data_IF_766587515351
#
_entry.id   IF_766587515351
#
_cell.length_a   1.000
_cell.length_b   1.000
_cell.length_c   1.000
_cell.angle_alpha   90.00
_cell.angle_beta   90.00
_cell.angle_gamma   90.00
#
_symmetry.space_group_name_H-M   'P 1'
#
loop_
_entity.id
_entity.type
_entity.pdbx_description
1 polymer ?
#
# COMPACT_ATOMS: atom_id res chain seq x y z
N UNK A 1 -1.02 1.38 -31.97
CA UNK A 1 -1.26 0.25 -30.74
C UNK A 1 -2.56 0.53 -30.47
N UNK A 2 -3.78 -0.71 -30.16
CA UNK A 2 -4.58 -0.31 -29.73
C UNK A 2 -4.56 0.07 -28.14
N UNK A 3 -4.86 1.70 -27.69
CA UNK A 3 -4.79 1.62 -26.63
C UNK A 3 -6.10 1.79 -25.85
N UNK A 4 -6.62 2.11 -24.76
CA UNK A 4 -7.83 2.10 -24.31
C UNK A 4 -7.88 3.60 -24.45
N UNK A 5 -8.88 4.12 -24.45
CA UNK A 5 -9.17 5.65 -24.63
C UNK A 5 -9.18 5.98 -23.43
N UNK A 6 -8.81 7.65 -23.49
CA UNK A 6 -9.08 8.52 -22.07
C UNK A 6 -10.02 8.61 -21.48
N UNK A 7 -10.97 9.04 -22.46
CA UNK A 7 -12.65 9.16 -22.27
C UNK A 7 -13.00 7.92 -21.24
N UNK A 8 -12.82 6.34 -21.56
CA UNK A 8 -13.16 5.30 -21.67
C UNK A 8 -12.81 5.42 -20.00
N UNK A 9 -11.29 5.63 -19.61
CA UNK A 9 -10.61 5.59 -18.14
C UNK A 9 -11.07 6.78 -17.49
N UNK A 10 -11.12 7.67 -17.50
CA UNK A 10 -11.98 8.65 -16.79
C UNK A 10 -13.44 8.73 -16.27
N UNK A 11 -13.91 8.22 -17.37
CA UNK A 11 -15.39 7.80 -17.01
C UNK A 11 -15.80 6.77 -15.98
N UNK A 12 -14.64 5.34 -16.66
CA UNK A 12 -14.71 4.51 -15.82
C UNK A 12 -14.29 4.72 -13.99
N UNK A 13 -13.15 5.80 -14.09
CA UNK A 13 -12.72 6.21 -12.84
C UNK A 13 -13.60 7.09 -12.07
N UNK A 14 -14.82 7.56 -12.54
CA UNK A 14 -15.50 8.37 -11.86
C UNK A 14 -16.67 7.57 -11.35
N UNK A 15 -17.13 6.30 -12.50
CA UNK A 15 -17.92 5.99 -11.79
C UNK A 15 -17.80 4.76 -10.78
N UNK A 16 -16.69 4.34 -10.58
CA UNK A 16 -15.84 3.89 -9.14
C UNK A 16 -16.14 4.33 -8.16
N UNK A 17 -15.48 5.90 -8.27
CA UNK A 17 -14.95 7.21 -6.89
C UNK A 17 -16.69 7.40 -6.74
N UNK A 18 -17.92 7.26 -7.56
CA UNK A 18 -19.01 8.10 -6.73
C UNK A 18 -19.84 6.51 -6.67
N UNK A 19 -19.91 5.42 -6.65
CA UNK A 19 -19.79 4.00 -5.91
C UNK A 19 -19.14 3.83 -4.96
N UNK A 20 -18.19 4.00 -4.83
CA UNK A 20 -17.37 4.14 -3.45
C UNK A 20 -17.74 5.36 -2.25
N UNK A 21 -17.75 6.57 -2.74
CA UNK A 21 -18.27 7.42 -2.00
C UNK A 21 -19.64 7.40 -1.46
N UNK A 22 -20.27 6.57 -2.06
CA UNK A 22 -21.78 6.03 -1.51
C UNK A 22 -21.25 5.04 0.03
N UNK A 23 -19.85 4.83 0.34
CA UNK A 23 -19.92 3.89 1.36
C UNK A 23 -19.39 4.72 2.74
N UNK A 24 -20.43 4.89 3.46
CA UNK A 24 -20.04 5.37 4.99
C UNK A 24 -18.13 5.15 5.33
N UNK A 25 -17.65 6.43 6.12
CA UNK A 25 -16.13 6.74 6.43
C UNK A 25 -15.39 6.27 5.09
N UNK A 26 -16.53 6.53 3.53
CA UNK A 26 -15.20 6.83 2.27
C UNK A 26 -15.78 8.45 1.79
N UNK A 27 -14.23 8.86 1.47
CA UNK A 27 -14.33 9.95 0.69
C UNK A 27 -13.37 9.61 -0.53
N UNK A 28 -13.77 9.97 -2.14
CA UNK A 28 -13.31 9.22 -3.00
C UNK A 28 -12.88 10.80 -3.65
N UNK A 29 -11.92 10.11 -4.65
CA UNK A 29 -11.97 11.64 -6.10
C UNK A 29 -11.21 10.97 -6.90
N UNK A 30 -11.58 11.43 -8.39
CA UNK A 30 -10.31 11.27 -9.81
C UNK A 30 -9.25 12.49 -9.50
N UNK A 31 -7.74 11.71 -9.45
CA UNK A 31 -6.66 12.84 -9.81
C UNK A 31 -6.23 12.10 -11.10
N UNK A 32 -5.51 13.27 -11.64
CA UNK A 32 -5.25 13.28 -13.68
C UNK A 32 -3.81 13.26 -13.00
N UNK A 33 -3.06 12.32 -13.67
CA UNK A 33 -1.71 12.12 -13.90
C UNK A 33 -0.95 12.02 -15.39
N UNK A 34 -0.21 13.03 -15.50
CA UNK A 34 -0.04 13.20 -16.50
C UNK A 34 1.39 12.43 -16.78
N UNK A 35 2.42 11.57 -18.02
CA UNK A 35 3.28 11.21 -18.42
C UNK A 35 3.82 12.17 -18.87
N UNK A 36 3.53 13.54 -19.61
CA UNK A 36 3.75 13.64 -20.97
C UNK A 36 3.11 13.53 -22.11
N UNK A 37 2.65 12.06 -22.79
CA UNK A 37 2.56 11.96 -23.43
C UNK A 37 0.73 11.25 -22.88
N UNK A 38 -0.02 10.94 -22.58
CA UNK A 38 -1.13 10.39 -22.11
C UNK A 38 -1.66 10.43 -21.13
N UNK A 39 -2.89 11.19 -20.27
CA UNK A 39 -3.70 11.96 -19.16
C UNK A 39 -3.57 9.72 -18.33
N UNK A 40 -3.52 9.99 -17.11
CA UNK A 40 -4.09 8.35 -16.67
C UNK A 40 -4.76 8.98 -15.13
N UNK A 41 -6.17 8.97 -15.39
CA UNK A 41 -6.79 9.07 -14.07
C UNK A 41 -6.71 7.93 -12.90
N UNK A 42 -6.34 8.37 -11.88
CA UNK A 42 -5.90 7.69 -10.42
C UNK A 42 -7.50 7.98 -9.68
N UNK A 43 -7.98 6.80 -9.06
CA UNK A 43 -8.72 6.93 -8.46
C UNK A 43 -8.35 7.11 -6.51
N UNK A 44 -8.36 8.12 -6.08
CA UNK A 44 -8.12 8.11 -4.88
C UNK A 44 -9.16 7.86 -3.64
N UNK A 45 -8.81 7.37 -2.96
CA UNK A 45 -9.51 7.03 -1.53
C UNK A 45 -9.05 7.51 0.00
N UNK A 46 -10.09 7.77 0.26
CA UNK A 46 -9.53 8.10 2.07
C UNK A 46 -10.71 7.13 2.94
N UNK A 47 -9.90 6.29 3.39
CA UNK A 47 -11.23 5.22 4.13
C UNK A 47 -10.88 5.66 5.62
N UNK A 48 -12.02 4.85 6.31
CA UNK A 48 -11.51 5.04 7.90
C UNK A 48 -10.99 3.73 8.42
N UNK A 49 -10.31 3.85 8.85
CA UNK A 49 -9.93 2.54 9.51
C UNK A 49 -10.55 1.47 9.99
N UNK A 50 -12.15 1.60 10.55
CA UNK A 50 -13.18 0.90 11.06
C UNK A 50 -13.63 0.38 9.74
N UNK A 51 -13.79 1.23 9.05
CA UNK A 51 -14.42 0.65 7.26
C UNK A 51 -13.82 -0.04 6.42
N UNK A 52 -12.07 -0.02 6.53
CA UNK A 52 -11.20 -0.77 5.81
C UNK A 52 -11.48 -1.64 5.23
N UNK A 53 -11.36 -2.89 6.01
CA UNK A 53 -11.59 -4.30 5.63
C UNK A 53 -12.99 -4.71 5.03
N UNK A 54 -14.31 -4.31 5.26
CA UNK A 54 -15.46 -4.26 4.30
C UNK A 54 -15.03 -3.44 3.08
N UNK A 55 -14.51 -2.11 3.07
CA UNK A 55 -13.89 -1.48 1.69
C UNK A 55 -13.17 -2.80 0.60
N UNK A 56 -12.05 -3.22 1.22
CA UNK A 56 -10.97 -3.89 0.78
C UNK A 56 -11.95 -5.34 0.40
N UNK A 57 -12.95 -5.90 0.77
CA UNK A 57 -13.77 -7.15 0.01
C UNK A 57 -14.16 -6.97 -0.83
N UNK A 58 -15.01 -5.52 -0.70
CA UNK A 58 -15.78 -5.02 -1.87
C UNK A 58 -14.86 -4.67 -2.75
N UNK A 59 -13.69 -3.85 -3.23
CA UNK A 59 -12.52 -3.68 -3.95
C UNK A 59 -12.46 -4.58 -4.54
N UNK A 60 -12.32 -6.07 -4.07
CA UNK A 60 -11.65 -7.42 -4.59
C UNK A 60 -12.92 -7.82 -5.82
N UNK A 61 -14.13 -7.76 -4.55
CA UNK A 61 -15.28 -8.99 -5.05
C UNK A 61 -16.51 -8.28 -6.22
N UNK A 62 -16.60 -6.60 -5.61
CA UNK A 62 -17.62 -6.17 -6.77
C UNK A 62 -16.79 -5.36 -7.49
N UNK A 63 -15.69 -4.79 -7.38
CA UNK A 63 -14.96 -3.58 -8.70
C UNK A 63 -14.35 -4.40 -9.32
N UNK A 64 -13.62 -5.48 -8.91
CA UNK A 64 -12.49 -6.34 -9.82
C UNK A 64 -10.96 -5.76 -9.69
N UNK A 65 -10.45 -5.57 -8.93
CA UNK A 65 -9.32 -4.76 -8.37
C UNK A 65 -8.30 -6.08 -7.38
N UNK A 66 -7.66 -6.87 -8.61
CA UNK A 66 -7.13 -7.93 -8.52
C UNK A 66 -5.41 -8.09 -8.30
N UNK A 67 -5.11 -6.49 -8.16
CA UNK A 67 -4.34 -6.46 -7.78
C UNK A 67 -3.45 -5.52 -6.83
N UNK A 68 -2.76 -5.95 -5.44
CA UNK A 68 -2.18 -5.05 -4.58
C UNK A 68 -0.84 -4.57 -5.15
N UNK A 69 -0.56 -3.69 -5.87
CA UNK A 69 0.95 -3.32 -6.14
C UNK A 69 1.50 -3.00 -4.50
N UNK A 70 1.58 -2.43 -4.11
CA UNK A 70 1.96 -1.87 -2.91
C UNK A 70 1.53 -1.46 -1.64
N UNK A 71 1.99 -1.67 -0.68
CA UNK A 71 1.61 -1.03 0.74
C UNK A 71 2.97 -0.12 1.64
N UNK A 72 2.29 0.76 2.15
CA UNK A 72 3.15 2.00 2.52
C UNK A 72 2.61 2.55 3.83
N UNK A 73 3.62 2.89 5.37
CA UNK A 73 3.53 3.34 6.23
C UNK A 73 4.03 4.65 6.09
N UNK A 74 3.52 5.77 6.45
CA UNK A 74 4.12 6.98 6.91
C UNK A 74 3.65 7.56 8.59
N UNK A 75 4.84 8.04 9.32
CA UNK A 75 4.78 8.23 10.84
C UNK A 75 4.84 9.88 10.68
N UNK A 76 3.53 11.19 10.99
CA UNK A 76 3.44 12.01 11.13
C UNK A 76 3.44 12.55 12.19
N UNK A 77 4.61 12.38 12.84
CA UNK A 77 4.51 13.11 14.22
C UNK A 77 4.42 14.94 14.51
N UNK A 78 4.57 15.36 13.45
CA UNK A 78 4.21 16.71 13.37
C UNK A 78 3.13 17.79 12.79
N UNK A 79 2.12 16.71 12.19
CA UNK A 79 0.85 16.68 11.97
C UNK A 79 0.07 16.65 13.02
N UNK A 80 -0.94 17.90 12.88
CA UNK A 80 -2.31 18.08 14.06
C UNK A 80 -3.68 17.48 13.46
N UNK A 81 -3.28 16.67 12.49
CA UNK A 81 -4.72 16.06 11.81
C UNK A 81 -4.57 14.25 11.58
N UNK A 82 -3.12 13.65 11.49
CA UNK A 82 -2.81 12.64 11.34
C UNK A 82 -1.12 12.31 11.98
N UNK A 83 -1.51 11.40 12.62
CA UNK A 83 0.32 11.07 13.30
C UNK A 83 0.51 9.93 12.80
N UNK A 84 -0.38 8.50 12.09
CA UNK A 84 0.01 7.48 10.89
C UNK A 84 -0.91 7.55 10.05
N UNK A 85 -0.28 7.22 8.90
CA UNK A 85 -0.54 7.16 7.45
C UNK A 85 -0.37 5.20 6.57
N UNK A 86 -1.34 5.26 6.28
CA UNK A 86 -1.28 3.61 5.13
C UNK A 86 -1.20 4.08 4.01
N UNK A 87 -0.44 3.66 3.69
CA UNK A 87 -1.32 4.24 1.49
C UNK A 87 -1.47 2.61 1.07
N UNK A 88 -2.47 2.22 0.56
CA UNK A 88 -2.43 0.85 -0.48
C UNK A 88 -2.13 1.23 -2.05
N UNK A 89 -1.68 0.93 -2.77
CA UNK A 89 -1.07 0.94 -4.41
C UNK A 89 -2.30 -0.13 -4.74
N UNK A 90 -3.27 0.05 -5.76
CA UNK A 90 -3.78 -0.97 -5.85
C UNK A 90 -3.79 -0.90 -7.78
N UNK A 91 -4.43 -1.97 -8.35
CA UNK A 91 -4.76 -2.46 -10.01
C UNK A 91 -5.45 -2.85 -10.18
N UNK A 92 -6.18 -2.28 -11.23
CA UNK A 92 -7.67 -3.26 -11.82
C UNK A 92 -6.99 -3.50 -13.27
N UNK A 93 -6.42 -5.02 -13.23
CA UNK A 93 -5.94 -5.26 -14.66
C UNK A 93 -6.27 -5.73 -15.82
N UNK A 94 -7.62 -6.13 -15.18
CA UNK A 94 -8.19 -7.12 -16.19
C UNK A 94 -8.15 -8.37 -16.61
N UNK A 95 -6.64 -8.88 -15.90
CA UNK A 95 -6.70 -10.21 -16.79
C UNK A 95 -7.12 -11.51 -15.77
N UNK A 96 -7.64 -12.06 -16.80
CA UNK A 96 -8.52 -13.44 -15.98
C UNK A 96 -8.12 -14.44 -17.01
N UNK A 97 -8.32 -15.23 -15.94
CA UNK A 97 -7.55 -17.18 -16.56
C UNK A 97 -8.35 -17.21 -18.26
N UNK A 98 -7.53 -17.89 -18.76
CA UNK A 98 -8.37 -18.52 -19.80
C UNK A 98 -9.48 -19.36 -19.43
N UNK A 99 -10.61 -19.33 -20.70
CA UNK A 99 -11.56 -20.26 -20.19
C UNK A 99 -10.87 -21.59 -21.03
N UNK A 100 -11.44 -22.81 -20.41
CA UNK A 100 -11.45 -23.91 -21.00
C UNK A 100 -12.66 -24.38 -21.49
N UNK A 101 -12.20 -24.62 -23.00
CA UNK A 101 -13.60 -25.41 -24.02
C UNK A 101 -12.84 -26.93 -24.34
N UNK A 102 -13.73 -28.26 -24.21
CA UNK A 102 -13.43 -28.99 -24.94
C UNK A 102 -11.94 -29.99 -24.49
N UNK A 103 -11.34 -29.68 -23.27
CA UNK A 103 -9.75 -29.86 -22.65
C UNK A 103 -8.71 -28.73 -23.61
N UNK A 104 -9.05 -27.64 -24.74
CA UNK A 104 -8.43 -26.48 -24.99
C UNK A 104 -8.35 -25.78 -23.88
N UNK A 105 -6.90 -24.89 -23.92
CA UNK A 105 -7.41 -23.55 -23.16
C UNK A 105 -7.73 -22.47 -24.51
N UNK A 106 -8.58 -21.71 -24.62
CA UNK A 106 -9.31 -21.00 -25.06
C UNK A 106 -8.27 -19.32 -24.87
N UNK A 107 -7.96 -18.89 -26.13
CA UNK A 107 -6.98 -17.31 -25.75
C UNK A 107 -8.39 -16.56 -25.67
N UNK A 108 -7.79 -14.94 -24.72
CA UNK A 108 -8.51 -14.21 -24.38
C UNK A 108 -8.40 -13.44 -25.29
N UNK A 109 -8.59 -12.72 -26.32
CA UNK A 109 -8.70 -11.63 -27.29
C UNK A 109 -9.56 -10.33 -26.85
N UNK A 110 -8.26 -9.77 -26.28
CA UNK A 110 -9.71 -8.22 -26.06
C UNK A 110 -8.60 -7.10 -26.97
N UNK A 111 -10.18 -6.54 -27.36
CA UNK A 111 -9.83 -5.13 -28.48
C UNK A 111 -10.08 -3.80 -27.15
N UNK A 112 -8.88 -3.25 -26.94
CA UNK A 112 -8.58 -2.30 -25.75
C UNK A 112 -9.43 -0.91 -25.99
N UNK A 113 -9.67 -1.08 -27.76
CA UNK A 113 -10.69 0.19 -28.15
C UNK A 113 -11.68 0.06 -27.92
N UNK A 114 -12.28 -0.89 -27.38
CA UNK A 114 -13.83 -1.26 -26.97
C UNK A 114 -13.85 -1.31 -25.68
N UNK A 115 -13.29 -1.19 -24.54
CA UNK A 115 -13.16 -1.58 -23.37
C UNK A 115 -14.05 -0.81 -22.48
N UNK A 116 -15.06 -1.19 -21.57
CA UNK A 116 -16.11 -0.27 -20.89
C UNK A 116 -16.15 -0.58 -19.36
N UNK A 117 -16.76 0.08 -18.63
CA UNK A 117 -16.75 -0.38 -17.28
C UNK A 117 -15.85 -1.19 -16.56
N UNK A 118 -16.28 -2.28 -16.11
CA UNK A 118 -15.13 -2.76 -15.02
C UNK A 118 -14.05 -3.48 -15.88
N UNK A 119 -14.11 -3.78 -16.90
CA UNK A 119 -12.89 -4.20 -18.06
C UNK A 119 -12.23 -3.14 -18.13
N UNK A 120 -12.25 -2.05 -17.92
CA UNK A 120 -11.21 -1.20 -17.95
C UNK A 120 -10.08 -0.85 -16.85
N UNK A 121 -8.78 -1.53 -17.15
CA UNK A 121 -8.14 -1.09 -16.40
C UNK A 121 -7.75 -0.08 -15.78
N UNK A 122 -7.66 0.05 -14.49
CA UNK A 122 -7.20 1.33 -13.40
C UNK A 122 -6.79 1.14 -12.06
N UNK A 123 -5.86 2.36 -11.87
CA UNK A 123 -5.11 2.88 -10.87
C UNK A 123 -6.39 3.08 -9.57
N UNK A 124 -5.75 2.59 -8.64
CA UNK A 124 -6.46 3.29 -7.33
C UNK A 124 -4.97 3.13 -6.56
N UNK A 125 -5.19 4.33 -5.03
CA UNK A 125 -5.06 4.62 -3.97
C UNK A 125 -5.87 5.25 -2.92
N UNK A 126 -5.68 4.20 -1.60
CA UNK A 126 -6.43 3.93 -0.71
C UNK A 126 -5.47 4.52 0.53
N UNK A 127 -5.83 5.46 0.94
CA UNK A 127 -5.03 6.15 2.43
C UNK A 127 -5.75 5.78 3.58
N UNK A 128 -5.52 5.50 4.52
CA UNK A 128 -5.64 5.65 5.85
C UNK A 128 -5.10 5.91 7.05
N UNK A 129 -5.71 7.09 7.67
CA UNK A 129 -5.33 7.82 8.90
C UNK A 129 -5.78 7.22 10.03
N UNK A 130 -4.67 7.06 10.84
CA UNK A 130 -4.63 6.73 12.40
C UNK A 130 -3.89 7.44 13.29
N UNK A 131 -5.17 7.47 14.17
CA UNK A 131 -4.57 8.50 15.03
C UNK A 131 -3.21 8.58 15.94
N UNK A 132 -2.91 9.26 16.67
CA UNK A 132 -1.77 9.53 17.93
C UNK A 132 -1.89 8.23 18.80
N UNK A 133 -1.65 6.90 18.45
CA UNK A 133 -0.86 5.79 19.30
C UNK A 133 0.07 5.31 18.99
N UNK A 134 0.71 4.39 20.44
CA UNK A 134 1.63 3.67 20.43
C UNK A 134 1.88 2.41 19.80
N UNK A 135 0.62 2.17 19.60
CA UNK A 135 0.03 0.48 18.84
C UNK A 135 -0.65 0.70 17.42
N UNK A 136 -0.12 1.27 16.42
CA UNK A 136 -1.00 2.23 15.66
C UNK A 136 -1.15 0.48 15.02
N UNK A 137 -2.72 0.18 14.30
CA UNK A 137 -2.55 -0.83 13.94
C UNK A 137 -3.63 -0.98 12.85
N UNK A 138 -4.19 -1.64 12.14
CA UNK A 138 -5.46 -1.85 10.73
C UNK A 138 -5.56 -3.42 10.66
N UNK A 139 -6.98 -3.33 9.99
CA UNK A 139 -7.13 -5.18 9.37
C UNK A 139 -6.00 -5.50 8.22
N UNK A 140 -5.21 -6.72 8.41
CA UNK A 140 -4.56 -6.96 7.42
C UNK A 140 -5.41 -6.91 6.18
N UNK A 141 -4.90 -7.04 5.07
CA UNK A 141 -6.09 -7.67 3.17
C UNK A 141 -4.83 -9.13 2.93
N UNK A 142 -4.23 -10.05 3.76
CA UNK A 142 -2.88 -10.42 3.20
C UNK A 142 -4.02 -12.04 2.42
N UNK A 143 -5.36 -12.55 2.93
CA UNK A 143 -5.84 -13.29 3.01
C UNK A 143 -7.02 -12.90 1.31
N UNK A 144 -7.20 -11.80 1.09
CA UNK A 144 -7.81 -11.05 0.03
C UNK A 144 -6.47 -10.74 -1.18
N UNK A 145 -5.57 -10.48 -0.92
CA UNK A 145 -4.57 -10.61 -1.84
C UNK A 145 -3.04 -10.87 -1.33
N UNK A 146 -2.66 -12.07 -1.74
CA UNK A 146 -1.44 -12.89 -0.99
C UNK A 146 -0.46 -12.11 -1.74
N UNK A 147 -0.03 -10.79 -2.02
CA UNK A 147 0.77 -10.23 -2.42
C UNK A 147 1.42 -9.32 -1.51
N UNK A 148 -0.20 -9.08 -0.69
CA UNK A 148 0.20 -7.92 0.52
C UNK A 148 0.92 -8.66 1.61
N UNK A 149 0.84 -9.73 1.46
CA UNK A 149 1.92 -10.91 3.06
C UNK A 149 3.03 -9.54 3.02
N UNK A 150 4.26 -9.93 1.89
CA UNK A 150 5.13 -8.92 2.07
C UNK A 150 5.60 -7.52 2.43
N UNK A 151 4.01 -6.92 2.00
CA UNK A 151 4.21 -5.51 1.60
C UNK A 151 4.38 -5.01 3.62
N UNK A 152 3.00 -5.95 3.69
CA UNK A 152 2.35 -5.85 5.06
C UNK A 152 3.67 -6.10 6.07
N UNK A 153 4.37 -7.18 5.96
CA UNK A 153 5.67 -7.29 6.96
C UNK A 153 6.75 -6.11 6.89
N UNK A 154 7.00 -5.88 5.71
CA UNK A 154 7.52 -4.67 5.47
C UNK A 154 7.16 -3.17 6.30
N UNK A 155 6.15 -3.46 6.23
CA UNK A 155 5.44 -1.74 7.26
C UNK A 155 5.66 -2.05 8.31
N UNK A 156 5.39 -3.22 8.64
CA UNK A 156 5.48 -3.68 10.35
C UNK A 156 7.25 -3.44 10.62
N UNK A 157 7.88 -3.96 9.87
CA UNK A 157 8.97 -4.06 10.37
C UNK A 157 9.92 -2.86 10.49
N UNK A 158 9.92 -1.98 8.93
CA UNK A 158 9.95 -0.54 9.45
C UNK A 158 9.55 0.75 10.07
N UNK A 159 8.05 0.62 9.70
CA UNK A 159 7.49 1.64 10.54
C UNK A 159 6.24 1.49 11.87
N UNK A 160 6.47 -0.23 12.00
CA UNK A 160 5.78 -0.45 13.37
C UNK A 160 4.59 -0.44 13.27
N UNK A 161 3.76 -0.60 12.14
CA UNK A 161 2.23 -0.05 11.99
C UNK A 161 1.60 -1.96 11.73
N UNK A 162 1.04 -2.12 12.43
CA UNK A 162 0.58 -3.98 12.68
C UNK A 162 -0.16 -3.87 11.86
N UNK A 163 -1.08 -5.08 11.23
CA UNK A 163 -2.00 -5.54 10.82
C UNK A 163 -2.62 -7.28 11.12
N UNK A 164 -4.07 -6.69 11.81
CA UNK A 164 -4.68 -7.29 12.87
C UNK A 164 -5.55 -8.48 11.54
N UNK A 165 -5.47 -10.14 12.07
CA UNK A 165 -5.56 -10.85 11.09
C UNK A 165 -4.57 -11.45 10.68
N UNK A 166 -3.15 -10.96 10.09
CA UNK A 166 -2.04 -11.19 9.19
C UNK A 166 -1.35 -12.61 10.27
N UNK A 167 -1.23 -13.71 9.11
CA UNK A 167 -0.66 -14.70 9.33
C UNK A 167 0.93 -14.91 9.08
N UNK A 168 1.84 -15.29 10.20
CA UNK A 168 3.01 -15.17 10.24
C UNK A 168 3.57 -13.96 10.11
N UNK A 169 3.43 -12.85 10.66
CA UNK A 169 4.55 -11.40 10.73
C UNK A 169 5.09 -11.87 11.68
N UNK A 170 6.35 -11.02 11.21
CA UNK A 170 7.59 -11.51 11.38
C UNK A 170 8.44 -10.43 10.89
N UNK A 171 9.96 -10.55 11.18
CA UNK A 171 10.89 -9.44 10.63
C UNK A 171 11.57 -9.75 9.57
N UNK A 172 11.52 -9.45 8.14
CA UNK A 172 11.99 -9.28 6.96
C UNK A 172 13.02 -8.40 6.41
N UNK A 173 13.03 -7.52 7.01
CA UNK A 173 14.26 -6.34 6.33
C UNK A 173 15.18 -6.50 7.60
N UNK A 174 15.18 -6.23 9.07
CA UNK A 174 15.96 -5.83 10.09
C UNK A 174 16.30 -6.79 10.42
N UNK A 175 17.45 -6.72 10.83
CA UNK A 175 18.47 -8.10 12.19
C UNK A 175 17.70 -8.57 12.58
N UNK A 176 17.57 -9.96 12.99
CA UNK A 176 17.05 -10.26 14.35
C UNK A 176 17.16 -9.84 15.49
N UNK A 177 18.55 -9.06 15.81
CA UNK A 177 19.37 -8.81 17.03
C UNK A 177 18.41 -7.31 17.39
N UNK A 178 17.78 -6.67 16.06
CA UNK A 178 17.22 -5.87 16.49
C UNK A 178 16.06 -5.12 17.41
N UNK A 179 16.47 -4.76 17.87
CA UNK A 179 15.83 -4.22 19.55
C UNK A 179 14.17 -3.94 19.25
N UNK A 180 13.15 -5.02 20.50
CA UNK A 180 11.76 -4.87 20.07
C UNK A 180 11.33 -3.61 20.35
N UNK A 181 10.08 -3.27 19.13
CA UNK A 181 9.41 -1.81 19.27
C UNK A 181 10.74 -0.87 18.65
N UNK A 182 11.52 -0.93 17.85
CA UNK A 182 12.46 -0.30 16.68
C UNK A 182 12.20 -0.74 15.80
N UNK A 183 11.46 0.61 15.08
CA UNK A 183 11.37 0.61 13.53
C UNK A 183 11.93 1.77 13.30
N UNK A 184 12.72 1.72 11.91
CA UNK A 184 13.93 2.60 11.50
C UNK A 184 13.25 3.44 11.11
N UNK A 185 12.19 3.50 10.32
CA UNK A 185 11.38 4.88 9.50
C UNK A 185 10.87 5.36 10.14
N UNK A 186 10.50 5.51 11.52
CA UNK A 186 9.17 5.99 12.57
C UNK A 186 10.17 7.34 12.63
N UNK A 187 9.80 8.80 12.41
CA UNK A 187 10.59 10.02 12.61
C UNK A 187 10.86 10.87 13.85
N UNK A 188 10.63 9.59 15.11
CA UNK A 188 11.02 9.68 16.34
C UNK A 188 12.68 9.27 16.37
N UNK A 189 12.86 8.12 15.70
CA UNK A 189 14.04 7.94 15.53
C UNK A 189 15.19 9.27 14.64
N UNK A 190 16.58 9.63 15.56
CA UNK A 190 17.31 9.81 14.78
C UNK A 190 18.38 9.41 13.92
N UNK A 191 18.23 9.89 12.46
CA UNK A 191 19.09 9.24 12.05
C UNK A 191 21.01 9.21 12.70
N UNK A 192 21.52 8.72 13.01
CA UNK A 192 23.07 8.73 13.67
C UNK A 192 23.93 9.89 13.00
N UNK A 193 23.33 9.94 11.46
CA UNK A 193 24.63 10.83 10.62
C UNK A 193 23.77 12.10 11.11
N UNK A 194 22.78 12.46 11.15
CA UNK A 194 22.46 13.93 11.43
C UNK A 194 23.22 14.84 11.75
N UNK A 195 24.39 14.83 12.37
CA UNK A 195 25.41 15.97 12.46
C UNK A 195 26.87 15.17 12.31
N UNK A 196 27.33 14.07 12.33
CA UNK A 196 28.49 13.86 12.55
C UNK A 196 28.80 12.81 11.00
N UNK A 197 29.88 13.16 10.16
CA UNK A 197 31.10 12.38 9.49
C UNK A 197 31.72 11.58 9.71
N UNK A 198 31.79 10.66 10.64
CA UNK A 198 32.60 9.37 10.66
C UNK A 198 31.77 8.14 10.71
N UNK A 199 32.32 7.03 9.38
CA UNK A 199 32.04 6.12 8.94
C UNK A 199 32.00 5.20 9.84
N UNK A 200 31.45 4.64 10.50
CA UNK A 200 31.26 3.04 10.93
C UNK A 200 32.25 2.62 11.78
N UNK A 201 31.70 1.61 12.84
CA UNK A 201 31.94 0.58 14.12
C UNK A 201 31.15 -0.71 14.02
N UNK A 202 31.83 -1.95 12.87
CA UNK A 202 31.28 -3.17 12.46
C UNK A 202 30.30 -2.75 11.37
N UNK A 203 29.53 -4.11 10.66
CA UNK A 203 29.12 -3.69 9.05
C UNK A 203 27.78 -3.21 9.60
N UNK A 204 26.88 -3.63 10.80
CA UNK A 204 25.92 -3.34 11.21
C UNK A 204 25.36 -2.03 12.27
N UNK A 205 26.49 -1.61 12.80
CA UNK A 205 26.12 -0.46 13.71
C UNK A 205 26.09 -0.82 14.92
N UNK A 206 25.36 -2.06 15.70
CA UNK A 206 24.71 -2.35 16.67
C UNK A 206 25.84 -2.47 17.95
N UNK A 207 27.49 -2.85 17.55
CA UNK A 207 28.08 -2.95 19.05
C UNK A 207 28.91 -1.95 19.14
N UNK A 208 29.23 -1.71 20.31
CA UNK A 208 30.22 -0.06 20.92
C UNK A 208 32.13 -0.42 20.76
N UNK A 209 32.66 -0.09 20.32
CA UNK A 209 34.23 0.02 20.32
C UNK A 209 34.60 -0.86 21.91
N UNK A 210 35.95 -1.46 21.78
CA UNK A 210 36.26 -1.95 22.94
C UNK A 210 36.81 -0.73 23.95
N UNK A 211 36.81 0.72 23.11
CA UNK A 211 37.03 1.43 23.96
C UNK A 211 36.38 2.24 24.61
N UNK A 212 35.15 2.53 24.77
CA UNK A 212 33.99 3.10 24.71
C UNK A 212 33.35 2.15 25.73
N UNK A 213 33.79 1.34 25.59
CA UNK A 213 32.74 0.19 26.79
C UNK A 213 32.33 0.83 27.95
N UNK A 214 33.35 1.84 28.66
CA UNK A 214 33.61 2.01 30.06
C UNK A 214 32.65 3.73 29.98
N UNK A 215 32.05 3.90 28.96
CA UNK A 215 31.53 5.58 28.97
C UNK A 215 29.92 5.35 29.43
N UNK A 216 29.78 5.67 30.21
CA UNK A 216 28.01 5.38 30.93
C UNK A 216 27.39 6.55 29.94
N UNK A 217 26.30 6.27 29.58
CA UNK A 217 25.37 6.85 28.62
C UNK A 217 24.57 8.59 28.99
#
# INVERSE_FOLDING_TARGET
MSVVSEESQISSAEDLAEKLDAVDGVSSFVDQRSNGTQIRPVVKLQVSSENWREVAESLYVDYGVDYCSMITGIHWPESKDKNWEIIYHFLRTGVTNPPHSEGVVQPIITNNSELTGSDVPLELEVTIHLGDTRTPSVASIQDIWVGADWNEKETWDLVGIDFEGHEGMRRVLQPHETPKGYHPLQKQHKLRYHNFQEMYDDAQGFKRKPVDSERVK
#
